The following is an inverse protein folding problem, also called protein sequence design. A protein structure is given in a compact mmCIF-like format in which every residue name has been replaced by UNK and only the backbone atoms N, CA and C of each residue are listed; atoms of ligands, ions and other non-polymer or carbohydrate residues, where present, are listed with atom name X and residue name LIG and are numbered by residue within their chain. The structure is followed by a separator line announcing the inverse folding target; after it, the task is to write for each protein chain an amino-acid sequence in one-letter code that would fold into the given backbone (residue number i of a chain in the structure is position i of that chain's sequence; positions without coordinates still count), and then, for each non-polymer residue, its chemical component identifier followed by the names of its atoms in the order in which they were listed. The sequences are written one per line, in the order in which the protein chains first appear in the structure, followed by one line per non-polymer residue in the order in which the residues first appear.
data_IF_043369865591
#
_entry.id   IF_043369865591
#
_cell.length_a   1.000
_cell.length_b   1.000
_cell.length_c   1.000
_cell.angle_alpha   90.00
_cell.angle_beta   90.00
_cell.angle_gamma   90.00
#
_symmetry.space_group_name_H-M   'P 1'
#
loop_
_entity.id
_entity.type
_entity.pdbx_description
1 polymer ?
#
# COMPACT_ATOMS: atom_id res chain seq x y z
N UNK A 1 57.59 29.49 -12.14
CA UNK A 1 57.57 28.04 -12.46
C UNK A 1 57.66 27.45 -11.17
N UNK A 2 56.35 26.97 -11.29
CA UNK A 2 55.77 26.21 -10.05
C UNK A 2 55.32 24.69 -10.44
N UNK A 3 55.54 23.72 -9.69
CA UNK A 3 55.72 22.15 -10.04
C UNK A 3 54.11 22.04 -10.23
N UNK A 4 53.98 21.31 -11.49
CA UNK A 4 52.62 20.05 -10.99
C UNK A 4 53.03 19.43 -10.12
N UNK A 5 52.09 18.21 -9.64
CA UNK A 5 51.63 17.31 -8.84
C UNK A 5 50.57 16.45 -9.62
N UNK A 6 51.02 15.67 -9.91
CA UNK A 6 50.09 14.51 -10.63
C UNK A 6 50.26 13.48 -9.62
N UNK A 7 49.37 13.24 -8.87
CA UNK A 7 48.62 11.88 -8.05
C UNK A 7 47.52 10.97 -8.89
N UNK A 8 48.87 9.85 -9.03
CA UNK A 8 48.20 8.72 -10.01
C UNK A 8 47.03 7.90 -9.09
N UNK A 9 45.90 7.03 -9.97
CA UNK A 9 44.91 6.66 -9.00
C UNK A 9 45.34 5.26 -9.66
N UNK A 10 45.60 4.30 -8.96
CA UNK A 10 45.66 2.84 -9.11
C UNK A 10 44.51 2.02 -8.99
N UNK A 11 43.94 1.52 -9.82
CA UNK A 11 42.85 0.50 -10.41
C UNK A 11 43.43 -0.57 -9.41
N UNK A 12 42.28 -1.46 -8.96
CA UNK A 12 42.75 -2.93 -8.33
C UNK A 12 41.32 -3.09 -8.67
N UNK A 13 41.30 -4.98 -9.57
CA UNK A 13 39.93 -5.36 -9.38
C UNK A 13 39.87 -6.04 -8.42
N UNK A 14 38.46 -6.19 -8.63
CA UNK A 14 37.94 -7.29 -7.57
C UNK A 14 37.38 -8.16 -8.28
N UNK A 15 37.88 -9.75 -7.84
CA UNK A 15 37.66 -11.40 -8.15
C UNK A 15 36.42 -11.77 -7.81
N UNK A 16 35.38 -12.15 -8.89
CA UNK A 16 34.18 -13.17 -8.26
C UNK A 16 35.28 -14.58 -7.96
N UNK A 17 34.01 -14.66 -7.07
CA UNK A 17 33.85 -16.40 -6.71
C UNK A 17 32.94 -16.29 -5.62
N UNK A 18 32.08 -17.36 -5.40
CA UNK A 18 31.64 -18.51 -6.16
C UNK A 18 30.70 -19.16 -5.07
N UNK A 19 29.20 -19.09 -5.80
CA UNK A 19 28.34 -20.50 -5.26
C UNK A 19 28.34 -21.52 -3.77
N UNK A 20 26.57 -21.21 -3.30
CA UNK A 20 25.98 -22.24 -2.40
C UNK A 20 24.94 -22.01 -2.67
N UNK A 21 24.43 -23.11 -3.34
CA UNK A 21 22.91 -23.69 -3.19
C UNK A 21 21.90 -23.91 -2.53
N UNK A 22 21.09 -23.32 -2.07
CA UNK A 22 20.02 -24.43 -0.89
C UNK A 22 18.61 -24.04 -1.70
N UNK A 23 18.07 -25.15 -2.28
CA UNK A 23 16.47 -25.86 -2.76
C UNK A 23 15.56 -24.94 -2.25
N UNK A 24 14.13 -24.04 -2.29
CA UNK A 24 13.53 -24.11 -1.91
C UNK A 24 12.34 -24.90 -2.73
N UNK A 25 11.64 -25.75 -1.77
CA UNK A 25 10.40 -27.00 -2.36
C UNK A 25 9.30 -26.33 -2.90
N UNK A 26 8.87 -26.09 -4.17
CA UNK A 26 7.68 -25.98 -4.52
C UNK A 26 6.37 -26.09 -3.69
N UNK A 27 5.41 -25.92 -3.55
CA UNK A 27 4.30 -26.19 -3.30
C UNK A 27 3.20 -25.40 -4.01
N UNK A 28 2.72 -25.53 -4.74
CA UNK A 28 0.82 -24.76 -5.05
C UNK A 28 -0.17 -25.57 -5.96
N UNK A 29 -1.12 -24.87 -5.80
CA UNK A 29 -2.10 -24.01 -5.46
C UNK A 29 -3.11 -23.83 -4.61
N UNK A 30 -3.69 -23.20 -4.13
CA UNK A 30 -4.84 -22.85 -3.48
C UNK A 30 -5.08 -21.35 -4.10
N UNK A 31 -6.40 -21.26 -5.19
CA UNK A 31 -6.99 -20.41 -5.85
C UNK A 31 -7.46 -19.69 -4.88
N UNK A 32 -6.69 -18.42 -4.30
CA UNK A 32 -8.04 -17.35 -3.47
C UNK A 32 -8.94 -16.56 -4.34
N UNK A 33 -10.24 -17.17 -3.92
CA UNK A 33 -11.19 -16.09 -4.31
C UNK A 33 -11.88 -15.82 -2.92
N UNK A 34 -12.27 -14.86 -2.64
CA UNK A 34 -12.56 -14.13 -1.49
C UNK A 34 -14.14 -13.43 -1.48
N UNK A 35 -15.29 -14.73 -1.59
CA UNK A 35 -16.47 -14.52 -2.05
C UNK A 35 -17.05 -14.22 -0.35
N UNK A 36 -18.01 -13.07 -0.35
CA UNK A 36 -18.73 -12.54 0.61
C UNK A 36 -19.95 -12.59 0.60
N UNK A 37 -20.59 -13.51 0.90
CA UNK A 37 -22.60 -13.80 1.37
C UNK A 37 -22.57 -14.70 2.16
N UNK A 38 -23.71 -14.15 3.32
CA UNK A 38 -24.27 -14.43 4.43
C UNK A 38 -25.00 -15.60 4.23
N UNK A 39 -24.92 -16.15 5.23
CA UNK A 39 -25.87 -17.95 5.32
C UNK A 39 -25.89 -18.15 7.03
N UNK A 40 -27.52 -18.18 7.19
CA UNK A 40 -28.34 -17.84 8.35
C UNK A 40 -27.92 -19.26 9.51
N UNK A 41 -28.21 -19.66 10.61
CA UNK A 41 -28.31 -20.53 11.58
C UNK A 41 -29.14 -21.66 11.68
N UNK A 42 -29.26 -22.87 12.15
CA UNK A 42 -30.17 -23.06 13.20
C UNK A 42 -29.66 -23.47 14.50
N UNK A 43 -30.32 -23.49 15.67
CA UNK A 43 -30.12 -23.45 16.85
C UNK A 43 -30.19 -24.96 17.59
N UNK A 44 -30.21 -24.60 19.11
CA UNK A 44 -31.01 -25.41 19.64
C UNK A 44 -31.64 -24.76 20.81
N UNK A 45 -32.75 -25.14 21.70
CA UNK A 45 -33.64 -25.10 22.48
C UNK A 45 -32.83 -24.48 24.06
N UNK A 46 -34.47 -24.27 25.07
CA UNK A 46 -34.60 -23.90 26.05
C UNK A 46 -34.62 -22.80 26.68
N UNK A 47 -35.67 -22.64 27.74
CA UNK A 47 -37.25 -22.91 28.32
C UNK A 47 -37.80 -22.04 28.94
N UNK A 48 -38.94 -22.38 29.11
CA UNK A 48 -39.78 -21.74 30.43
C UNK A 48 -39.76 -20.98 30.99
N UNK A 49 -40.50 -19.51 31.28
CA UNK A 49 -41.44 -18.97 32.12
C UNK A 49 -42.56 -18.00 32.01
N UNK A 50 -43.52 -18.37 32.43
CA UNK A 50 -44.75 -16.83 32.75
C UNK A 50 -44.50 -16.36 33.33
N UNK A 51 -45.27 -15.01 33.11
CA UNK A 51 -45.76 -14.49 33.40
C UNK A 51 -46.36 -12.90 32.29
N UNK A 52 -47.86 -12.80 32.91
CA UNK A 52 -48.98 -12.11 31.95
C UNK A 52 -49.35 -10.37 33.05
N UNK A 53 -48.38 -9.35 32.58
CA UNK A 53 -49.14 -7.54 32.68
C UNK A 53 -49.41 -6.96 31.98
N UNK A 54 -50.71 -6.69 31.99
CA UNK A 54 -50.94 -5.35 31.12
C UNK A 54 -50.52 -4.12 31.19
N UNK A 55 -50.50 -3.55 30.04
CA UNK A 55 -50.03 -2.07 29.34
C UNK A 55 -50.84 -1.47 30.09
N UNK A 56 -50.41 -0.16 29.96
CA UNK A 56 -51.63 0.78 30.00
C UNK A 56 -50.79 2.20 28.46
N UNK A 57 -51.42 2.33 27.78
CA UNK A 57 -51.24 3.40 26.58
C UNK A 57 -51.11 4.90 27.23
N UNK A 58 -49.98 5.46 26.47
CA UNK A 58 -49.51 6.55 26.61
C UNK A 58 -49.61 6.92 25.01
N UNK A 59 -50.36 7.74 24.27
CA UNK A 59 -50.46 9.17 22.99
C UNK A 59 -49.33 9.25 22.60
N UNK A 60 -48.94 9.02 21.62
CA UNK A 60 -48.87 9.95 19.72
C UNK A 60 -47.92 10.73 20.08
N UNK A 61 -47.24 10.57 18.68
CA UNK A 61 -46.37 11.41 18.13
C UNK A 61 -46.13 10.63 16.37
N UNK A 62 -46.61 11.43 15.53
CA UNK A 62 -46.79 10.81 14.31
C UNK A 62 -45.00 10.77 13.50
N UNK A 63 -44.74 9.33 13.26
CA UNK A 63 -43.80 9.03 12.42
C UNK A 63 -43.47 9.87 11.62
N UNK A 64 -42.42 10.59 11.12
CA UNK A 64 -41.87 11.03 9.78
C UNK A 64 -41.76 9.46 8.65
N UNK A 65 -42.58 9.09 7.83
CA UNK A 65 -42.04 8.13 6.27
C UNK A 65 -41.06 8.52 5.94
N UNK A 66 -39.50 8.33 6.24
CA UNK A 66 -38.31 8.17 5.63
C UNK A 66 -38.75 7.59 4.39
N UNK A 67 -39.24 8.10 3.40
CA UNK A 67 -39.32 7.64 1.58
C UNK A 67 -37.76 6.69 1.71
N UNK A 68 -37.60 5.41 1.88
CA UNK A 68 -36.39 5.08 1.54
C UNK A 68 -36.18 5.22 -0.28
N UNK A 69 -35.08 6.18 -0.23
CA UNK A 69 -34.71 6.25 -1.69
C UNK A 69 -33.60 5.34 -2.19
N UNK A 70 -33.79 4.08 -3.38
CA UNK A 70 -33.37 3.08 -3.56
C UNK A 70 -31.45 3.67 -3.89
N UNK A 71 -31.18 3.49 -2.58
CA UNK A 71 -29.52 3.28 -3.28
C UNK A 71 -29.39 3.14 -4.75
N UNK A 72 -28.47 3.99 -4.75
CA UNK A 72 -27.73 3.63 -6.28
C UNK A 72 -27.21 2.51 -6.87
N UNK A 73 -27.33 1.52 -7.31
CA UNK A 73 -27.14 0.58 -7.59
C UNK A 73 -25.15 0.74 -7.76
N UNK A 74 -24.34 0.01 -6.54
CA UNK A 74 -22.80 -0.06 -6.88
C UNK A 74 -22.64 -0.67 -8.35
N UNK A 75 -21.75 0.79 -8.30
CA UNK A 75 -20.84 0.52 -10.07
C UNK A 75 -20.35 -0.77 -9.97
N UNK A 76 -19.74 -1.56 -10.94
CA UNK A 76 -18.91 -2.37 -11.29
C UNK A 76 -17.60 -2.43 -10.53
N UNK A 77 -17.57 -3.66 -9.50
CA UNK A 77 -16.95 -3.79 -8.55
C UNK A 77 -15.36 -3.73 -9.45
N UNK A 78 -14.28 -2.89 -9.25
CA UNK A 78 -12.87 -3.31 -10.16
C UNK A 78 -12.53 -4.30 -9.22
N UNK A 79 -11.71 -5.49 -9.51
CA UNK A 79 -11.56 -6.60 -9.32
C UNK A 79 -10.29 -6.37 -9.81
N UNK A 80 -9.20 -6.62 -8.03
CA UNK A 80 -7.58 -6.96 -8.76
C UNK A 80 -7.93 -8.31 -8.85
N UNK A 81 -6.92 -9.02 -9.56
CA UNK A 81 -6.51 -10.33 -9.41
C UNK A 81 -5.26 -11.01 -10.10
N UNK A 82 -4.39 -11.51 -9.51
CA UNK A 82 -3.29 -12.00 -9.40
C UNK A 82 -2.77 -13.47 -9.29
N UNK A 83 -2.01 -14.09 -9.72
CA UNK A 83 -1.33 -15.07 -9.34
C UNK A 83 -0.57 -15.26 -8.29
N UNK A 84 -0.57 -16.74 -7.57
CA UNK A 84 0.22 -16.46 -6.16
C UNK A 84 2.01 -15.89 -7.03
N UNK A 85 2.31 -16.18 -7.87
CA UNK A 85 3.52 -15.81 -8.90
C UNK A 85 3.70 -13.99 -8.83
N UNK A 86 2.51 -13.91 -9.62
CA UNK A 86 2.73 -12.56 -9.67
C UNK A 86 2.58 -11.45 -8.62
N UNK A 87 1.76 -12.06 -7.33
CA UNK A 87 1.74 -11.27 -6.27
C UNK A 87 3.39 -11.58 -5.63
N UNK A 88 3.60 -12.51 -5.42
CA UNK A 88 5.28 -12.32 -5.06
C UNK A 88 5.90 -11.51 -6.28
N UNK A 89 6.34 -11.41 -7.26
CA UNK A 89 6.88 -10.63 -8.21
C UNK A 89 6.16 -8.89 -7.92
N UNK A 90 5.05 -8.63 -7.52
CA UNK A 90 4.78 -7.24 -7.08
C UNK A 90 5.06 -6.92 -5.83
N UNK A 91 5.38 -7.69 -5.05
CA UNK A 91 6.05 -7.49 -3.44
C UNK A 91 7.52 -7.73 -4.00
N UNK A 92 8.05 -7.83 -4.98
CA UNK A 92 9.13 -7.61 -4.91
C UNK A 92 10.05 -6.88 -5.74
N UNK A 93 8.84 -6.23 -6.58
CA UNK A 93 8.94 -4.54 -7.01
C UNK A 93 8.76 -3.50 -5.97
N UNK A 94 7.61 -3.81 -5.08
CA UNK A 94 7.47 -2.81 -4.22
C UNK A 94 8.71 -2.97 -3.08
N UNK A 95 9.48 -3.74 -2.72
CA UNK A 95 10.41 -3.93 -2.08
C UNK A 95 11.74 -3.26 -2.69
N UNK A 96 11.81 -3.35 -4.00
CA UNK A 96 12.73 -2.57 -4.38
C UNK A 96 12.61 -1.04 -4.77
N UNK A 97 11.13 -0.72 -5.15
CA UNK A 97 10.98 0.56 -4.92
C UNK A 97 11.05 1.34 -3.20
N UNK A 98 10.74 0.85 -2.07
CA UNK A 98 10.45 0.93 -0.82
C UNK A 98 11.85 1.40 -0.48
N UNK A 99 12.67 0.34 -0.02
CA UNK A 99 14.12 -0.41 0.23
C UNK A 99 15.47 -0.74 -0.45
N UNK A 100 15.05 -0.71 -1.99
CA UNK A 100 16.22 -1.07 -3.26
C UNK A 100 16.69 -2.44 -2.75
N UNK A 101 15.73 -3.34 -2.14
CA UNK A 101 15.86 -4.66 -1.47
C UNK A 101 16.65 -5.13 -0.53
N UNK A 102 16.83 -3.76 0.67
CA UNK A 102 17.71 -3.69 1.76
C UNK A 102 16.85 -3.98 2.62
N UNK A 103 17.52 -5.34 3.15
CA UNK A 103 16.98 -5.92 4.28
C UNK A 103 17.43 -4.93 6.07
N UNK A 104 18.12 -4.16 6.29
CA UNK A 104 17.98 -2.77 7.06
C UNK A 104 17.50 -2.20 6.98
N UNK A 105 16.31 -1.92 5.66
CA UNK A 105 15.42 -1.06 5.43
C UNK A 105 14.09 -1.52 5.82
N UNK A 106 13.79 -2.80 6.18
CA UNK A 106 12.97 -3.39 6.71
C UNK A 106 12.33 -2.26 7.91
N UNK A 107 13.32 -2.36 9.01
CA UNK A 107 12.45 -1.50 10.05
C UNK A 107 13.65 -0.32 9.60
N UNK A 108 12.97 0.95 9.36
CA UNK A 108 14.40 2.31 9.31
C UNK A 108 13.28 3.45 9.90
N UNK A 109 14.28 4.28 10.59
CA UNK A 109 13.58 6.16 10.29
C UNK A 109 14.60 7.27 9.84
N UNK A 110 13.61 7.74 8.92
CA UNK A 110 14.39 9.01 8.04
C UNK A 110 14.45 9.95 9.32
N UNK A 111 15.44 11.09 8.20
CA UNK A 111 16.05 12.28 9.97
C UNK A 111 15.00 13.16 9.78
N UNK A 112 14.38 13.07 8.42
CA UNK A 112 13.16 13.98 8.98
C UNK A 112 11.73 13.77 9.31
N UNK A 113 11.65 12.61 9.92
CA UNK A 113 10.18 11.88 10.11
C UNK A 113 10.21 11.31 11.57
N UNK A 114 8.60 11.98 12.36
CA UNK A 114 8.80 11.59 14.14
C UNK A 114 8.53 10.17 13.73
N UNK A 115 8.38 9.47 12.96
CA UNK A 115 8.09 7.95 12.96
C UNK A 115 9.09 7.32 11.93
N UNK A 116 8.99 5.86 12.44
CA UNK A 116 9.73 4.35 11.94
C UNK A 116 8.79 4.15 10.91
N UNK A 117 9.05 3.75 9.44
CA UNK A 117 8.82 3.06 8.45
C UNK A 117 8.92 1.35 8.52
N UNK A 118 8.14 0.63 8.50
CA UNK A 118 8.45 -0.91 8.30
C UNK A 118 8.03 -1.08 7.33
N UNK A 119 8.68 -2.67 7.33
CA UNK A 119 8.38 -3.72 6.61
C UNK A 119 8.54 -3.02 4.86
N UNK A 120 8.26 -3.91 3.84
CA UNK A 120 8.42 -3.48 2.18
C UNK A 120 7.81 -2.34 2.12
N UNK A 121 5.83 -2.21 2.53
CA UNK A 121 5.53 -1.21 2.15
C UNK A 121 5.72 0.13 2.69
N UNK A 122 6.62 0.22 3.43
CA UNK A 122 7.00 1.04 4.79
C UNK A 122 5.78 1.75 5.25
N UNK A 123 5.06 0.62 5.98
CA UNK A 123 4.09 0.87 6.83
C UNK A 123 4.31 2.05 7.88
N UNK A 124 3.82 2.87 7.83
CA UNK A 124 3.84 3.97 9.56
C UNK A 124 3.50 3.37 10.82
N UNK A 125 4.39 3.64 11.46
CA UNK A 125 4.07 3.36 12.60
C UNK A 125 4.42 4.74 13.94
N UNK A 126 3.55 4.82 14.75
CA UNK A 126 3.70 6.09 15.57
C UNK A 126 3.96 5.84 16.70
N UNK A 127 5.44 6.69 17.34
CA UNK A 127 5.09 6.65 19.27
C UNK A 127 4.05 7.29 19.82
N UNK A 128 4.15 7.34 20.77
CA UNK A 128 3.26 7.98 22.02
C UNK A 128 3.02 9.14 21.74
N UNK A 129 1.99 9.59 21.72
CA UNK A 129 1.89 11.36 21.67
C UNK A 129 2.36 11.78 20.17
N UNK A 130 2.46 11.29 19.26
CA UNK A 130 2.60 11.88 17.41
C UNK A 130 1.90 11.35 17.24
N UNK A 131 1.31 12.53 16.45
CA UNK A 131 0.06 13.07 15.28
C UNK A 131 0.46 13.71 14.19
N UNK A 132 0.65 12.90 12.90
CA UNK A 132 1.31 13.11 11.81
C UNK A 132 -0.10 13.33 11.02
N UNK A 133 -0.03 14.23 9.60
CA UNK A 133 -1.23 14.01 8.74
C UNK A 133 -0.88 12.58 8.11
N UNK A 134 -0.09 11.98 8.30
CA UNK A 134 -0.22 10.61 7.39
C UNK A 134 -0.83 9.40 8.13
N UNK A 135 -1.53 8.44 7.00
CA UNK A 135 -2.19 7.35 7.79
C UNK A 135 -0.89 6.09 8.00
N UNK A 136 -1.19 5.91 9.55
CA UNK A 136 -1.04 5.02 10.51
C UNK A 136 -1.28 3.69 9.45
N UNK A 137 -0.50 2.59 9.52
CA UNK A 137 -0.88 1.42 8.93
C UNK A 137 -0.03 0.05 9.41
N UNK A 138 0.67 0.39 9.76
CA UNK A 138 1.74 -0.60 10.44
C UNK A 138 0.72 -1.60 11.65
N UNK A 139 -0.23 -0.78 12.71
CA UNK A 139 -1.08 -1.67 13.53
C UNK A 139 -2.24 -2.85 12.30
N UNK A 140 -2.84 -2.08 11.62
CA UNK A 140 -3.41 -2.65 10.72
C UNK A 140 -2.88 -3.83 9.74
N UNK A 141 -1.64 -3.33 9.58
CA UNK A 141 -0.88 -5.11 9.07
C UNK A 141 -0.76 -5.59 9.96
N UNK A 142 -0.78 -5.49 10.96
CA UNK A 142 -0.43 -6.57 12.32
C UNK A 142 -1.71 -7.25 12.44
N UNK A 143 -3.06 -6.49 12.97
CA UNK A 143 -3.86 -6.96 13.00
C UNK A 143 -4.61 -8.09 11.76
N UNK A 144 -4.55 -7.95 10.62
CA UNK A 144 -4.40 -8.37 9.00
C UNK A 144 -3.29 -9.85 9.44
N UNK A 145 -2.47 -9.69 9.87
CA UNK A 145 -1.75 -10.75 9.81
C UNK A 145 -2.04 -11.94 11.10
N UNK A 146 -2.76 -11.06 12.28
CA UNK A 146 -3.04 -12.21 13.09
C UNK A 146 -4.17 -12.97 12.50
N UNK A 147 -5.14 -11.76 11.78
CA UNK A 147 -6.83 -12.42 11.36
C UNK A 147 -5.85 -13.62 10.26
N UNK A 148 -5.38 -13.77 9.60
CA UNK A 148 -4.49 -14.44 8.50
C UNK A 148 -3.89 -15.54 9.16
N UNK A 149 -3.76 -16.04 10.41
CA UNK A 149 -3.08 -16.57 11.48
C UNK A 149 -1.41 -16.85 11.38
N UNK A 150 -1.13 -15.65 11.18
CA UNK A 150 0.48 -15.40 11.12
C UNK A 150 1.59 -15.27 12.45
N UNK A 151 1.96 -16.02 12.79
CA UNK A 151 2.21 -16.14 14.30
C UNK A 151 3.07 -14.54 14.17
N UNK A 152 2.65 -13.87 14.81
CA UNK A 152 3.19 -12.37 15.09
C UNK A 152 4.10 -12.82 16.51
N UNK A 153 5.28 -11.99 16.30
CA UNK A 153 6.70 -12.00 17.55
C UNK A 153 5.41 -11.39 18.91
N UNK A 154 5.99 -12.65 19.91
CA UNK A 154 4.92 -12.25 21.17
C UNK A 154 5.18 -10.51 21.48
N UNK A 155 6.21 -10.18 21.91
CA UNK A 155 6.63 -8.78 22.31
C UNK A 155 5.53 -7.59 21.51
N UNK A 156 5.57 -8.18 20.36
CA UNK A 156 4.29 -6.94 19.42
C UNK A 156 3.39 -7.55 20.17
N UNK A 157 2.53 -8.34 19.99
CA UNK A 157 1.20 -8.76 20.91
C UNK A 157 0.84 -8.36 22.05
N UNK A 158 2.08 -8.56 22.91
CA UNK A 158 1.99 -7.94 24.00
C UNK A 158 2.37 -6.64 24.64
N UNK A 159 2.45 -5.71 23.75
CA UNK A 159 2.27 -3.90 23.34
C UNK A 159 1.19 -3.45 23.67
N UNK A 160 0.92 -2.95 24.45
CA UNK A 160 -0.08 -1.91 24.85
C UNK A 160 0.39 -0.40 25.51
N UNK A 161 -0.19 0.45 24.83
CA UNK A 161 -0.53 0.59 23.79
C UNK A 161 0.16 0.28 22.61
N UNK A 162 -0.38 -0.14 21.61
CA UNK A 162 0.10 -0.85 20.43
C UNK A 162 1.21 0.33 19.24
N UNK A 163 1.71 0.62 19.96
CA UNK A 163 2.71 2.34 19.50
C UNK A 163 3.89 1.83 19.53
N UNK A 164 5.01 2.06 18.15
CA UNK A 164 6.20 2.63 18.35
C UNK A 164 7.33 2.51 19.46
N UNK A 165 7.86 1.83 19.63
CA UNK A 165 8.20 1.55 21.52
C UNK A 165 9.54 2.43 21.48
N UNK A 166 9.94 3.09 20.55
CA UNK A 166 10.88 4.38 20.29
C UNK A 166 10.42 5.48 20.01
N UNK A 167 10.41 6.56 21.20
CA UNK A 167 9.84 7.90 21.78
C UNK A 167 10.66 8.31 20.30
N UNK A 168 11.75 8.79 19.61
CA UNK A 168 12.22 9.38 18.75
C UNK A 168 13.77 8.33 18.14
N UNK A 169 13.64 8.90 17.01
CA UNK A 169 15.23 8.39 16.13
C UNK A 169 16.39 8.20 16.86
N UNK A 170 16.62 8.88 17.92
CA UNK A 170 17.75 8.69 18.88
C UNK A 170 17.61 7.42 19.38
N UNK A 171 16.34 7.23 20.28
CA UNK A 171 16.34 6.19 20.94
C UNK A 171 16.25 4.81 19.89
N UNK A 172 15.77 5.03 19.01
CA UNK A 172 15.22 3.96 18.21
C UNK A 172 17.02 3.38 17.71
N UNK A 173 17.93 4.33 16.82
CA UNK A 173 19.56 4.55 16.70
C UNK A 173 20.12 3.57 17.44
N UNK A 174 19.79 3.65 18.98
CA UNK A 174 20.75 3.11 20.19
C UNK A 174 20.36 1.80 20.23
N UNK A 175 19.23 1.37 19.69
CA UNK A 175 18.90 0.17 19.61
C UNK A 175 18.63 -0.36 17.97
N UNK A 176 19.25 0.12 17.35
CA UNK A 176 19.09 -0.60 15.78
C UNK A 176 19.90 -1.73 15.28
N UNK A 177 20.76 -2.02 16.32
CA UNK A 177 21.71 -3.41 16.26
C UNK A 177 21.55 -3.72 17.27
N UNK A 178 20.28 -4.19 18.05
CA UNK A 178 19.98 -4.64 19.24
C UNK A 178 18.75 -5.79 18.71
N UNK A 179 18.33 -6.75 19.69
CA UNK A 179 18.19 -7.69 19.60
C UNK A 179 16.33 -7.92 18.89
N UNK A 180 15.83 -6.49 19.56
CA UNK A 180 14.16 -6.42 18.71
C UNK A 180 14.07 -6.12 18.13
N UNK A 181 15.16 -5.13 17.19
CA UNK A 181 14.91 -4.25 15.91
C UNK A 181 15.02 -5.11 14.74
N UNK A 182 16.18 -6.49 15.37
CA UNK A 182 16.44 -6.97 14.41
C UNK A 182 15.83 -8.47 14.14
N UNK A 183 15.22 -8.92 14.99
CA UNK A 183 13.81 -9.59 15.35
C UNK A 183 12.62 -9.39 14.53
N UNK A 184 12.42 -7.96 14.88
CA UNK A 184 11.30 -7.29 14.03
C UNK A 184 11.83 -6.90 12.21
N UNK A 185 13.14 -7.41 11.88
CA UNK A 185 13.39 -7.49 10.40
C UNK A 185 13.31 -8.39 10.08
N UNK A 186 13.50 -9.60 10.74
CA UNK A 186 13.70 -10.96 10.23
C UNK A 186 12.32 -12.14 10.14
N UNK A 187 11.34 -10.94 11.10
CA UNK A 187 9.75 -11.43 10.72
C UNK A 187 9.40 -10.57 10.07
N UNK A 188 9.64 -9.49 9.27
CA UNK A 188 9.40 -8.84 8.50
C UNK A 188 10.03 -9.21 6.84
N UNK A 189 11.27 -9.59 7.02
CA UNK A 189 11.22 -10.64 5.76
C UNK A 189 11.14 -11.88 5.32
N UNK A 190 10.53 -12.47 6.59
CA UNK A 190 9.95 -13.76 6.45
C UNK A 190 8.39 -13.82 5.90
N UNK A 191 7.84 -12.45 6.22
CA UNK A 191 6.71 -12.59 6.32
C UNK A 191 5.93 -11.46 4.94
N UNK A 192 7.18 -11.23 4.18
CA UNK A 192 6.60 -10.58 2.93
C UNK A 192 5.44 -10.87 2.07
N UNK A 193 5.37 -12.21 2.07
CA UNK A 193 3.75 -12.73 1.44
C UNK A 193 3.02 -12.29 1.75
N UNK A 194 2.51 -11.83 3.29
CA UNK A 194 1.14 -11.60 3.70
C UNK A 194 1.57 -9.85 3.71
N UNK A 195 2.26 -9.03 4.06
CA UNK A 195 2.56 -7.17 3.77
C UNK A 195 2.29 -7.46 2.15
N UNK A 196 2.30 -8.26 1.30
CA UNK A 196 2.12 -8.10 -0.39
C UNK A 196 0.38 -8.04 -0.33
N UNK A 197 0.46 -9.28 0.43
CA UNK A 197 -1.57 -9.59 0.33
C UNK A 197 -2.13 -8.39 1.31
N UNK A 198 -1.57 -7.78 2.34
CA UNK A 198 -2.45 -6.53 3.16
C UNK A 198 -1.91 -5.22 1.97
N UNK A 199 -1.31 -4.91 1.31
CA UNK A 199 -1.47 -4.09 0.35
C UNK A 199 -2.09 -3.92 -0.91
N UNK A 200 -2.31 -5.54 -1.32
CA UNK A 200 -3.27 -5.78 -2.33
C UNK A 200 -4.71 -5.36 -2.05
N UNK A 201 -5.08 -6.16 -0.80
CA UNK A 201 -6.43 -5.44 -0.41
C UNK A 201 -6.93 -4.15 -0.10
N UNK A 202 -5.63 -3.68 0.81
CA UNK A 202 -6.04 -1.88 0.68
C UNK A 202 -6.22 -1.65 -1.07
N UNK A 203 -5.15 -1.76 -1.90
CA UNK A 203 -5.31 -1.56 -3.05
C UNK A 203 -6.42 -1.51 -3.71
N UNK A 204 -7.19 -2.86 -3.44
CA UNK A 204 -8.45 -3.14 -4.08
C UNK A 204 -9.78 -1.85 -3.15
N UNK A 205 -9.58 -1.70 -1.89
CA UNK A 205 -10.35 -0.93 -1.19
C UNK A 205 -10.24 0.50 -1.84
N UNK A 206 -8.83 0.76 -2.24
CA UNK A 206 -8.48 2.06 -2.66
C UNK A 206 -9.80 2.28 -4.01
N UNK A 207 -9.28 1.93 -4.73
CA UNK A 207 -10.26 1.78 -6.32
C UNK A 207 -11.47 2.09 -5.84
N UNK A 208 -12.30 1.64 -5.21
CA UNK A 208 -13.82 1.88 -5.15
C UNK A 208 -14.10 3.41 -4.58
N UNK A 209 -13.07 4.06 -3.98
CA UNK A 209 -13.11 5.39 -3.14
C UNK A 209 -12.66 6.16 -4.32
N UNK A 210 -11.77 6.00 -5.33
CA UNK A 210 -11.43 6.83 -6.03
C UNK A 210 -12.33 6.49 -7.31
N UNK A 211 -13.05 5.68 -7.45
CA UNK A 211 -14.08 5.77 -8.62
C UNK A 211 -15.37 6.50 -7.85
N UNK A 212 -15.71 6.24 -7.31
CA UNK A 212 -16.80 7.32 -6.14
C UNK A 212 -16.97 8.76 -6.39
N UNK A 213 -15.03 9.04 -5.74
CA UNK A 213 -14.94 10.26 -5.58
C UNK A 213 -14.43 10.97 -6.78
N UNK A 214 -14.93 10.55 -8.28
CA UNK A 214 -14.47 10.82 -9.70
C UNK A 214 -15.56 11.75 -9.89
N UNK A 215 -15.04 13.17 -10.52
CA UNK A 215 -16.64 13.64 -11.08
C UNK A 215 -17.06 13.06 -11.92
N UNK A 216 -18.61 13.27 -11.88
CA UNK A 216 -19.64 12.23 -12.47
C UNK A 216 -19.54 12.08 -14.18
N UNK A 217 -19.03 13.04 -14.58
CA UNK A 217 -18.79 13.05 -16.18
C UNK A 217 -17.92 12.41 -16.13
N UNK A 218 -16.87 11.75 -16.21
CA UNK A 218 -15.31 11.30 -15.72
C UNK A 218 -15.53 10.10 -15.22
N UNK A 219 -16.74 9.29 -14.23
CA UNK A 219 -16.45 8.11 -14.16
C UNK A 219 -16.85 7.08 -14.30
N UNK A 220 -17.26 6.93 -15.63
CA UNK A 220 -17.32 5.88 -16.62
C UNK A 220 -15.98 5.68 -17.13
N UNK A 221 -15.30 6.87 -17.42
CA UNK A 221 -13.50 7.39 -17.95
C UNK A 221 -12.99 6.32 -17.46
N UNK A 222 -13.07 6.79 -15.66
CA UNK A 222 -11.99 6.79 -14.72
C UNK A 222 -12.02 4.99 -14.30
N UNK A 223 -13.37 4.48 -14.43
CA UNK A 223 -13.58 2.81 -14.33
C UNK A 223 -13.33 2.44 -15.57
N UNK A 224 -13.08 2.81 -16.81
CA UNK A 224 -12.58 1.79 -18.39
C UNK A 224 -11.04 1.83 -17.77
N UNK A 225 -10.70 2.87 -17.47
CA UNK A 225 -9.07 2.64 -16.83
C UNK A 225 -8.83 2.18 -15.90
N UNK A 226 -9.47 1.70 -14.87
CA UNK A 226 -9.14 1.13 -13.90
C UNK A 226 -9.43 0.02 -14.10
N UNK A 227 -10.34 -0.47 -15.00
CA UNK A 227 -10.44 -1.93 -15.45
C UNK A 227 -9.55 -2.58 -16.70
N UNK A 228 -9.35 -1.64 -17.48
CA UNK A 228 -8.09 -1.82 -18.14
C UNK A 228 -6.33 -1.98 -17.25
N UNK A 229 -6.26 -1.45 -16.41
CA UNK A 229 -5.34 -1.45 -15.80
C UNK A 229 -4.91 -3.10 -14.88
N UNK A 230 -6.54 -2.96 -13.82
CA UNK A 230 -6.63 -4.54 -13.46
C UNK A 230 -6.39 -5.56 -13.95
N UNK A 231 -7.10 -5.62 -15.37
CA UNK A 231 -6.58 -6.87 -16.40
C UNK A 231 -4.81 -7.72 -16.48
N UNK A 232 -4.31 -6.73 -16.09
CA UNK A 232 -2.67 -7.22 -16.58
C UNK A 232 -1.88 -6.88 -15.18
N UNK A 233 -1.01 -8.15 -15.05
CA UNK A 233 -0.12 -7.98 -13.99
C UNK A 233 0.53 -6.38 -13.38
N UNK A 234 1.17 -5.87 -14.66
CA UNK A 234 1.85 -4.82 -14.76
C UNK A 234 0.77 -3.52 -14.23
N UNK A 235 -0.10 -3.52 -15.28
CA UNK A 235 -1.50 -2.60 -14.16
C UNK A 235 -1.89 -2.64 -13.51
N UNK A 236 -1.80 -3.85 -12.52
CA UNK A 236 -2.11 -3.76 -11.49
C UNK A 236 -0.99 -3.85 -10.43
N UNK A 237 0.10 -4.06 -10.22
CA UNK A 237 1.09 -3.61 -9.90
C UNK A 237 1.52 -2.13 -9.60
N UNK A 238 1.01 -1.37 -10.92
CA UNK A 238 1.21 -0.18 -11.09
C UNK A 238 0.21 0.72 -10.15
N UNK A 239 -1.20 -0.17 -9.82
CA UNK A 239 -1.97 0.77 -8.87
C UNK A 239 -2.15 0.52 -7.85
N UNK A 240 -1.76 -0.86 -7.33
CA UNK A 240 -0.85 -0.74 -5.84
C UNK A 240 -0.12 -0.16 -5.40
N UNK A 241 1.00 -0.04 -6.20
CA UNK A 241 2.22 0.54 -6.03
C UNK A 241 2.37 2.02 -6.16
N UNK A 242 1.45 2.69 -6.72
CA UNK A 242 0.74 3.89 -6.46
C UNK A 242 0.24 4.28 -5.47
N UNK A 243 -0.89 3.36 -4.77
CA UNK A 243 -1.25 3.90 -4.24
C UNK A 243 -0.48 4.04 -2.58
N UNK A 244 0.24 2.99 -2.53
CA UNK A 244 1.28 2.60 -1.45
C UNK A 244 2.41 4.07 -1.50
N UNK A 245 2.93 4.28 -3.03
CA UNK A 245 3.66 5.64 -2.68
C UNK A 245 3.12 7.13 -2.90
N UNK A 246 1.85 7.34 -3.60
CA UNK A 246 1.13 8.32 -3.19
C UNK A 246 0.04 8.88 -2.93
N UNK A 247 -0.85 7.84 -2.47
CA UNK A 247 -2.25 7.42 -2.08
C UNK A 247 -3.15 7.31 -3.09
N UNK A 248 -4.40 7.47 -2.38
CA UNK A 248 -5.80 8.11 -3.48
C UNK A 248 -5.91 9.51 -3.62
N UNK A 249 -5.41 10.21 -3.75
CA UNK A 249 -5.32 11.69 -4.16
C UNK A 249 -6.63 12.36 -3.72
N UNK A 250 -7.16 11.59 -2.61
CA UNK A 250 -8.69 12.07 -2.42
C UNK A 250 -8.54 13.51 -0.89
N UNK A 251 -7.69 13.04 -0.29
CA UNK A 251 -7.68 14.10 0.57
C UNK A 251 -7.23 15.77 0.59
N UNK A 252 -8.45 16.93 0.67
CA UNK A 252 -8.27 18.05 0.29
C UNK A 252 -6.83 19.00 0.58
N UNK A 253 -6.25 18.87 2.01
CA UNK A 253 -5.20 18.99 2.71
C UNK A 253 -4.01 18.40 2.07
N UNK A 254 -4.18 17.54 1.04
CA UNK A 254 -2.87 16.81 0.50
C UNK A 254 -2.92 18.12 -1.26
N UNK A 255 -4.09 18.98 -1.05
CA UNK A 255 -3.49 20.01 -2.61
C UNK A 255 -2.24 20.83 -2.46
N UNK A 256 -1.47 20.66 -3.46
CA UNK A 256 -0.81 22.34 -3.70
C UNK A 256 -1.83 23.15 -4.65
N UNK A 257 -2.62 24.12 -4.50
CA UNK A 257 -2.92 25.03 -4.94
C UNK A 257 -4.28 24.62 -5.43
N UNK A 258 -4.74 23.54 -4.96
CA UNK A 258 -6.04 22.68 -5.03
C UNK A 258 -6.02 21.74 -6.15
N UNK A 259 -4.85 20.93 -6.18
CA UNK A 259 -3.86 20.30 -7.65
C UNK A 259 -3.77 19.06 -6.53
N UNK A 260 -4.11 17.96 -6.62
CA UNK A 260 -3.92 16.83 -6.00
C UNK A 260 -2.62 16.12 -7.17
N UNK A 261 -2.12 14.52 -6.10
CA UNK A 261 -1.67 14.15 -6.99
C UNK A 261 -1.76 12.51 -6.91
N UNK A 262 -2.35 12.01 -6.23
CA UNK A 262 -2.62 10.64 -5.78
C UNK A 262 -3.32 9.91 -7.38
N UNK A 263 -3.79 9.02 -6.90
CA UNK A 263 -4.43 7.94 -7.97
C UNK A 263 -5.37 8.60 -9.30
N UNK A 264 -6.40 9.16 -8.07
CA UNK A 264 -7.23 9.86 -8.88
C UNK A 264 -6.71 10.84 -9.86
N UNK A 265 -5.71 11.66 -9.51
CA UNK A 265 -5.39 12.55 -11.03
C UNK A 265 -4.86 12.13 -12.15
N UNK A 266 -3.82 10.90 -11.53
CA UNK A 266 -3.36 9.98 -12.40
C UNK A 266 -4.31 9.58 -13.82
N UNK A 267 -5.61 9.09 -13.14
CA UNK A 267 -6.58 8.75 -13.73
C UNK A 267 -7.19 9.50 -14.56
N UNK A 268 -7.88 10.76 -14.16
CA UNK A 268 -8.07 11.61 -15.03
C UNK A 268 -7.55 12.84 -15.96
N UNK A 269 -6.07 12.71 -15.77
CA UNK A 269 -4.77 12.90 -16.45
C UNK A 269 -4.18 12.17 -17.28
N UNK A 270 -5.29 10.73 -17.50
CA UNK A 270 -5.13 10.03 -18.52
C UNK A 270 -5.26 10.24 -20.15
N UNK A 271 -4.94 10.10 -21.29
CA UNK A 271 -4.89 10.80 -22.59
C UNK A 271 -4.30 9.62 -23.61
N UNK A 272 -4.56 8.22 -23.49
CA UNK A 272 -4.01 7.88 -24.45
C UNK A 272 -3.94 7.87 -25.97
N UNK A 273 -2.54 8.03 -26.37
CA UNK A 273 -2.46 8.09 -27.70
C UNK A 273 -3.19 6.48 -28.58
N UNK A 274 -3.78 6.41 -30.26
CA UNK A 274 -4.55 5.24 -30.91
C UNK A 274 -3.33 4.64 -30.55
N UNK A 275 -3.50 3.50 -30.05
CA UNK A 275 -2.71 2.59 -30.47
C UNK A 275 -1.58 2.12 -28.81
N UNK A 276 -1.74 3.32 -27.64
CA UNK A 276 -0.62 3.05 -27.08
C UNK A 276 -1.31 2.59 -25.88
N UNK A 277 -0.54 1.51 -25.32
CA UNK A 277 -0.72 0.76 -23.95
C UNK A 277 -1.26 1.35 -22.97
N UNK A 278 -2.20 1.53 -22.40
CA UNK A 278 -3.09 1.59 -20.66
C UNK A 278 -1.86 1.79 -19.76
N UNK A 279 -1.08 0.88 -19.36
CA UNK A 279 -0.30 1.21 -18.71
C UNK A 279 0.97 2.22 -19.09
N UNK A 280 1.14 2.32 -20.36
CA UNK A 280 2.00 3.12 -20.93
C UNK A 280 1.44 4.82 -20.28
N UNK A 281 0.28 4.91 -20.89
CA UNK A 281 -0.28 5.99 -20.63
C UNK A 281 -0.71 6.54 -19.53
N UNK A 282 -0.32 5.74 -18.45
CA UNK A 282 -1.04 5.60 -16.89
C UNK A 282 0.34 6.26 -16.81
N UNK A 283 1.75 5.52 -17.34
CA UNK A 283 3.08 6.65 -16.42
C UNK A 283 3.17 7.82 -16.73
N UNK A 284 3.15 8.22 -18.28
CA UNK A 284 3.14 9.12 -18.76
C UNK A 284 1.98 10.41 -18.24
N UNK A 285 1.37 10.17 -17.77
CA UNK A 285 -0.20 10.97 -16.75
C UNK A 285 0.61 11.11 -15.23
N UNK A 286 1.19 9.67 -14.76
CA UNK A 286 1.49 10.09 -13.45
C UNK A 286 2.92 10.95 -13.49
N UNK A 287 3.78 10.80 -14.46
CA UNK A 287 5.37 11.63 -14.65
C UNK A 287 4.87 13.23 -14.82
N UNK A 288 3.60 13.23 -15.52
CA UNK A 288 2.95 14.71 -15.74
C UNK A 288 2.82 15.34 -14.37
N UNK A 289 1.69 14.58 -13.12
CA UNK A 289 0.90 15.05 -12.39
C UNK A 289 2.09 14.77 -11.31
N UNK A 290 3.01 13.71 -11.21
CA UNK A 290 4.26 14.21 -10.37
C UNK A 290 5.18 15.50 -10.55
N UNK A 291 5.55 15.76 -12.03
CA UNK A 291 6.13 17.17 -12.26
C UNK A 291 5.32 18.07 -11.93
N UNK A 292 4.43 18.21 -12.09
CA UNK A 292 3.07 19.49 -11.60
C UNK A 292 3.30 19.39 -10.26
N UNK A 293 3.28 18.57 -9.27
CA UNK A 293 2.90 18.38 -7.94
C UNK A 293 4.73 19.15 -7.59
N UNK A 294 5.88 18.75 -8.03
CA UNK A 294 7.02 18.97 -7.62
C UNK A 294 7.07 20.48 -8.33
N UNK A 295 6.76 21.40 -8.86
CA UNK A 295 6.86 22.68 -9.38
C UNK A 295 5.76 23.21 -8.51
N UNK A 296 4.53 22.98 -8.06
CA UNK A 296 3.46 23.46 -7.26
C UNK A 296 4.01 23.67 -5.97
N UNK A 297 5.12 22.80 -5.14
CA UNK A 297 5.60 22.55 -4.16
C UNK A 297 6.27 23.86 -3.41
N UNK A 298 6.27 24.37 -2.08
CA UNK A 298 6.54 25.15 -1.36
C UNK A 298 8.16 24.75 -1.07
N UNK A 299 8.20 23.92 -0.74
CA UNK A 299 9.70 22.86 -0.11
C UNK A 299 10.59 22.69 -1.74
N UNK A 300 10.94 23.53 -2.55
CA UNK A 300 12.02 22.95 -3.97
C UNK A 300 13.01 21.53 -3.76
N UNK A 301 12.87 20.63 -2.71
CA UNK A 301 13.49 19.56 -2.41
C UNK A 301 12.71 18.75 -3.53
N UNK A 302 11.32 18.76 -3.36
CA UNK A 302 10.60 17.76 -4.38
C UNK A 302 11.01 18.32 -5.55
N UNK A 303 11.21 18.96 -6.39
CA UNK A 303 11.66 19.36 -7.58
C UNK A 303 13.27 18.82 -7.42
N UNK A 304 13.44 19.22 -6.94
CA UNK A 304 15.54 18.99 -7.23
C UNK A 304 15.91 17.74 -6.73
N UNK A 305 15.46 17.03 -5.95
CA UNK A 305 15.98 15.81 -5.49
C UNK A 305 14.87 14.55 -5.17
N UNK A 306 13.48 15.03 -5.20
CA UNK A 306 12.26 13.56 -5.06
C UNK A 306 11.66 13.87 -6.36
N UNK A 307 11.50 14.29 -7.53
CA UNK A 307 11.07 14.56 -8.87
C UNK A 307 11.80 13.10 -9.13
N UNK A 308 13.22 13.32 -9.55
CA UNK A 308 14.29 12.22 -10.18
C UNK A 308 14.09 11.14 -9.67
N UNK A 309 13.83 10.58 -8.43
CA UNK A 309 13.23 8.92 -7.94
C UNK A 309 11.91 8.62 -7.83
N UNK A 310 11.35 9.54 -8.10
CA UNK A 310 9.65 9.39 -8.32
C UNK A 310 9.84 8.80 -9.89
N UNK A 311 10.45 9.66 -10.93
CA UNK A 311 10.15 9.73 -12.08
C UNK A 311 10.99 8.00 -12.94
N UNK A 312 12.12 7.68 -11.65
CA UNK A 312 12.91 6.39 -12.08
C UNK A 312 11.87 4.80 -11.29
N UNK A 313 10.74 5.31 -10.25
CA UNK A 313 10.56 4.39 -9.95
C UNK A 313 8.85 4.12 -10.97
N UNK A 314 8.40 5.20 -11.49
CA UNK A 314 7.32 4.73 -12.76
C UNK A 314 8.04 4.20 -14.08
N UNK A 315 9.18 4.24 -13.81
CA UNK A 315 9.68 3.38 -15.08
C UNK A 315 9.58 1.88 -14.53
N UNK A 316 9.41 1.15 -13.69
CA UNK A 316 9.13 0.22 -13.11
C UNK A 316 8.02 -0.84 -13.18
N UNK A 317 7.04 0.17 -13.72
CA UNK A 317 5.77 0.44 -13.80
C UNK A 317 5.22 -0.57 -15.58
N UNK A 318 5.65 -1.91 -15.22
CA UNK A 318 5.82 -2.91 -16.29
C UNK A 318 5.18 -4.17 -16.31
N UNK A 319 5.23 -4.69 -17.55
CA UNK A 319 4.79 -6.12 -17.52
C UNK A 319 5.95 -6.71 -16.91
N UNK A 320 5.42 -8.38 -15.86
CA UNK A 320 6.62 -9.32 -15.30
C UNK A 320 7.02 -9.90 -17.12
N UNK A 321 8.49 -10.17 -16.63
CA UNK A 321 9.17 -10.83 -17.56
C UNK A 321 8.17 -11.84 -17.65
N UNK A 322 7.99 -12.36 -19.41
CA UNK A 322 7.41 -13.91 -19.62
C UNK A 322 7.89 -14.72 -19.07
N UNK A 323 7.73 -15.86 -18.55
CA UNK A 323 8.22 -16.99 -18.10
C UNK A 323 8.63 -17.36 -19.40
N UNK A 324 9.79 -18.15 -19.63
CA UNK A 324 10.05 -18.31 -20.69
C UNK A 324 9.10 -19.52 -21.29
N UNK A 325 8.75 -19.89 -22.37
CA UNK A 325 8.10 -20.68 -22.92
C UNK A 325 9.38 -22.12 -22.78
N UNK A 326 8.88 -23.14 -21.77
CA UNK A 326 9.30 -24.29 -21.44
C UNK A 326 9.33 -25.45 -22.65
#
# INVERSE_FOLDING_TARGET
MPRLLLSGLLIVPLFLAGCGSGAFKQDAPDVVVVDSRDGQTPGPESGADESRQEQPESTGKPAETGVDEPRPPAGPAIELSLTAEQLRWVGTQIYLNECAGRFRCLVHWNENEAFPSLGIGHFIWYPEGVDEPYQESFPALIDFMVDNGTQVPGWLTELEPFEAPWPNRAAFIEKESGGQVQALRDFLSSTRGQQVRFIFQRASASLGKVLEAAPAAERERVAGYLEALAETPGGTYALMDYVNFKGEGLEPSERYQGQGWGLLQVLLAMEPEPEQAVLDAFRDAAGRVLTSRAENADNPVERERWLQGWLVRLETYREPPQAPLL
#
